data_IF_761617667065
#
_entry.id   IF_761617667065
#
_cell.length_a   1.000
_cell.length_b   1.000
_cell.length_c   1.000
_cell.angle_alpha   90.00
_cell.angle_beta   90.00
_cell.angle_gamma   90.00
#
_symmetry.space_group_name_H-M   'P 1'
#
loop_
_entity.id
_entity.type
_entity.pdbx_description
1 polymer ?
#
# COMPACT_ATOMS: atom_id res chain seq x y z
N UNK A 1 -4.18 18.58 -4.10
CA UNK A 1 -3.33 17.81 -3.89
C UNK A 1 -2.71 17.02 -4.89
N UNK A 2 -3.08 16.29 -5.61
CA UNK A 2 -2.46 15.26 -6.43
C UNK A 2 -1.84 16.85 -8.00
N UNK A 3 -2.52 17.48 -7.98
CA UNK A 3 -2.06 18.65 -8.99
C UNK A 3 -0.99 19.58 -8.39
N UNK A 4 -0.79 20.08 -7.28
CA UNK A 4 0.68 20.07 -6.78
C UNK A 4 1.81 18.93 -6.24
N UNK A 5 2.18 18.30 -7.13
CA UNK A 5 3.00 17.05 -6.25
C UNK A 5 4.40 18.16 -6.65
N UNK A 6 5.41 18.24 -5.51
CA UNK A 6 6.55 18.85 -5.55
C UNK A 6 7.59 18.14 -5.24
N UNK A 7 7.30 16.59 -5.10
CA UNK A 7 8.50 15.41 -4.98
C UNK A 7 7.67 14.39 -6.09
N UNK A 8 8.92 13.96 -6.48
CA UNK A 8 8.63 12.86 -7.67
C UNK A 8 8.70 11.59 -6.55
N UNK A 9 8.88 11.59 -5.75
CA UNK A 9 8.53 10.28 -4.97
C UNK A 9 7.95 10.63 -3.83
N UNK A 10 6.97 9.72 -3.16
CA UNK A 10 6.30 9.39 -2.04
C UNK A 10 6.08 8.38 -1.31
N UNK A 11 6.57 8.35 -0.04
CA UNK A 11 6.29 7.14 0.54
C UNK A 11 4.87 7.57 1.69
N UNK A 12 3.93 6.83 1.07
CA UNK A 12 2.31 6.75 1.55
C UNK A 12 2.24 5.69 3.29
N UNK A 13 2.74 6.41 3.88
CA UNK A 13 2.25 5.46 5.28
C UNK A 13 0.68 5.52 5.73
N UNK A 14 0.61 4.12 6.74
CA UNK A 14 -0.72 3.61 6.77
C UNK A 14 -1.61 3.12 5.67
N UNK A 15 -0.61 2.84 4.94
CA UNK A 15 -1.40 2.18 3.78
C UNK A 15 -0.85 0.85 3.00
N UNK A 16 -1.21 -0.10 2.29
CA UNK A 16 -0.56 -1.44 1.76
C UNK A 16 -0.98 -1.59 0.42
N UNK A 17 -0.85 -3.22 0.10
CA UNK A 17 -1.46 -3.24 -1.07
C UNK A 17 -2.89 -2.98 -1.72
N UNK A 18 -3.59 -3.43 -0.31
CA UNK A 18 -5.46 -3.02 -0.63
C UNK A 18 -5.78 -1.70 -0.84
N UNK A 19 -4.94 -0.95 -0.92
CA UNK A 19 -5.05 0.45 -0.76
C UNK A 19 -4.48 1.04 -2.14
N UNK A 20 -3.95 0.18 -2.82
CA UNK A 20 -3.55 0.92 -4.28
C UNK A 20 -4.64 1.29 -5.30
N UNK A 21 -5.79 -0.17 -5.68
CA UNK A 21 -6.82 0.19 -6.19
C UNK A 21 -7.15 1.74 -6.06
N UNK A 22 -7.87 1.84 -4.78
CA UNK A 22 -8.30 3.21 -4.50
C UNK A 22 -7.41 3.93 -4.45
N UNK A 23 -6.28 4.52 -4.32
CA UNK A 23 -5.16 5.40 -4.21
C UNK A 23 -5.59 5.62 -6.09
N UNK A 24 -5.18 4.89 -6.61
CA UNK A 24 -4.94 5.15 -8.45
C UNK A 24 -5.95 5.99 -8.71
N UNK A 25 -7.75 5.40 -8.43
CA UNK A 25 -8.72 6.19 -8.47
C UNK A 25 -9.07 7.46 -7.89
N UNK A 26 -8.57 7.59 -6.95
CA UNK A 26 -8.35 8.92 -6.46
C UNK A 26 -7.21 9.53 -7.07
N UNK A 27 -6.22 9.04 -7.39
CA UNK A 27 -4.88 9.96 -8.20
C UNK A 27 -5.73 10.23 -9.68
N UNK A 28 -6.51 9.49 -10.37
CA UNK A 28 -7.38 9.67 -11.85
C UNK A 28 -8.15 10.89 -11.83
N UNK A 29 -8.91 10.43 -10.67
CA UNK A 29 -9.62 12.13 -10.62
C UNK A 29 -9.24 13.17 -10.08
N UNK A 30 -8.20 13.38 -9.20
CA UNK A 30 -7.45 14.62 -9.11
C UNK A 30 -6.95 15.05 -10.20
N UNK A 31 -6.14 13.76 -11.28
CA UNK A 31 -5.34 14.15 -12.22
C UNK A 31 -6.20 14.70 -13.86
N UNK A 32 -7.23 14.32 -13.51
CA UNK A 32 -8.61 14.39 -15.02
C UNK A 32 -8.13 13.18 -15.89
N UNK A 33 -7.51 11.96 -15.38
CA UNK A 33 -6.91 10.88 -16.15
C UNK A 33 -8.00 10.45 -16.53
N UNK A 34 -8.20 9.78 -17.82
CA UNK A 34 -8.94 9.10 -18.85
C UNK A 34 -8.86 7.65 -17.45
N UNK A 35 -9.93 6.70 -17.37
CA UNK A 35 -10.55 5.45 -17.01
C UNK A 35 -8.93 4.89 -17.51
N UNK A 36 -8.79 4.69 -18.74
CA UNK A 36 -7.56 3.74 -19.40
C UNK A 36 -6.37 4.35 -19.22
N UNK A 37 -5.58 5.25 -18.70
CA UNK A 37 -4.53 6.28 -18.55
C UNK A 37 -3.23 5.19 -18.68
N UNK A 38 -2.84 5.24 -19.94
CA UNK A 38 -1.48 3.73 -20.21
C UNK A 38 0.09 4.39 -19.33
N UNK A 39 -0.38 5.50 -18.70
CA UNK A 39 0.72 5.95 -18.23
C UNK A 39 0.81 5.78 -16.31
N UNK A 40 -0.24 5.12 -16.18
CA UNK A 40 -0.60 4.78 -14.70
C UNK A 40 -0.59 3.53 -14.31
N UNK A 41 0.72 3.13 -13.91
CA UNK A 41 1.02 1.76 -13.54
C UNK A 41 0.74 1.45 -12.27
N UNK A 42 -0.38 0.69 -11.39
CA UNK A 42 -0.80 -0.05 -10.23
C UNK A 42 -0.10 -1.10 -10.23
N UNK A 43 0.49 -1.75 -9.22
CA UNK A 43 0.74 -2.56 -9.20
C UNK A 43 0.32 -2.69 -7.21
N UNK A 44 0.02 -3.82 -6.85
CA UNK A 44 -0.06 -4.53 -5.56
C UNK A 44 0.27 -6.31 -5.23
N UNK A 45 1.21 -5.94 -4.32
CA UNK A 45 2.07 -7.15 -3.78
C UNK A 45 2.29 -7.05 -2.65
N UNK A 46 2.14 -8.59 -2.30
CA UNK A 46 2.52 -9.06 -0.70
C UNK A 46 3.58 -8.49 -0.19
N UNK A 47 4.74 -8.87 -1.17
CA UNK A 47 6.36 -8.59 -0.67
C UNK A 47 6.46 -7.99 -2.01
N UNK A 48 7.33 -6.68 -2.05
CA UNK A 48 8.25 -6.23 -3.01
C UNK A 48 9.54 -6.44 -3.22
N UNK A 49 9.46 -7.51 -4.31
CA UNK A 49 10.86 -8.28 -4.29
C UNK A 49 11.73 -7.36 -5.58
N UNK A 50 12.99 -7.73 -5.57
CA UNK A 50 13.82 -7.23 -6.63
C UNK A 50 13.40 -7.29 -8.25
N UNK A 51 12.51 -8.39 -8.45
CA UNK A 51 12.27 -8.83 -9.95
C UNK A 51 10.92 -7.47 -10.20
N UNK A 52 10.16 -6.90 -9.01
CA UNK A 52 9.49 -6.03 -9.29
C UNK A 52 9.76 -4.25 -9.29
N UNK A 53 10.96 -4.45 -8.39
CA UNK A 53 11.75 -3.07 -8.61
C UNK A 53 12.48 -2.98 -10.18
N UNK A 54 13.22 -4.10 -10.56
CA UNK A 54 13.45 -4.15 -11.97
C UNK A 54 12.35 -4.08 -12.46
N UNK A 55 11.44 -4.36 -13.20
CA UNK A 55 10.30 -4.03 -13.57
C UNK A 55 9.70 -2.69 -13.49
N UNK A 56 9.26 -1.74 -12.20
CA UNK A 56 9.13 -0.73 -11.94
C UNK A 56 10.45 0.45 -12.83
N UNK A 57 11.58 -0.19 -12.46
CA UNK A 57 12.85 0.86 -13.16
C UNK A 57 12.87 0.24 -14.85
N UNK A 58 12.16 -0.25 -14.89
CA UNK A 58 12.32 -0.58 -17.06
C UNK A 58 11.04 0.29 -17.47
N UNK A 59 10.16 0.39 -17.00
CA UNK A 59 8.85 1.09 -17.01
C UNK A 59 9.33 2.66 -17.20
N UNK A 60 9.82 2.97 -16.06
CA UNK A 60 10.11 4.07 -15.54
C UNK A 60 11.10 4.93 -16.47
N UNK A 61 12.12 4.06 -17.27
CA UNK A 61 12.87 4.67 -18.30
C UNK A 61 11.40 5.01 -19.54
N UNK A 62 10.99 4.44 -20.11
CA UNK A 62 10.18 4.49 -21.16
C UNK A 62 9.78 5.97 -20.81
N UNK A 63 9.24 6.81 -22.41
CA UNK A 63 8.78 8.00 -21.88
C UNK A 63 7.39 7.70 -21.71
N UNK A 64 6.52 9.12 -21.47
CA UNK A 64 5.40 8.46 -21.31
C UNK A 64 4.81 8.38 -22.86
N UNK A 65 3.52 7.34 -22.95
CA UNK A 65 2.79 6.91 -24.03
C UNK A 65 2.05 8.15 -24.66
N UNK A 66 1.15 9.09 -23.73
CA UNK A 66 0.00 9.67 -23.29
C UNK A 66 0.98 11.34 -23.86
N UNK A 67 2.13 11.63 -23.14
CA UNK A 67 2.80 12.85 -24.16
C UNK A 67 2.83 13.84 -22.40
N UNK A 68 2.13 12.92 -21.46
CA UNK A 68 1.79 13.74 -19.74
C UNK A 68 2.92 13.42 -19.11
N UNK A 69 2.22 13.45 -17.49
CA UNK A 69 3.03 12.47 -16.98
C UNK A 69 2.84 11.26 -16.78
N UNK A 70 3.66 10.21 -15.79
CA UNK A 70 3.79 9.13 -15.73
C UNK A 70 3.57 8.68 -13.85
N UNK A 71 2.95 8.24 -13.83
CA UNK A 71 2.73 7.41 -12.44
C UNK A 71 2.87 5.93 -12.20
N UNK A 72 3.17 5.58 -10.95
CA UNK A 72 3.58 4.41 -10.24
C UNK A 72 2.85 4.44 -9.28
N UNK A 73 1.88 3.59 -8.90
CA UNK A 73 1.44 3.39 -7.40
C UNK A 73 1.60 2.07 -6.84
N UNK A 74 2.53 1.82 -6.32
CA UNK A 74 3.17 0.63 -5.30
C UNK A 74 2.35 0.32 -4.44
N UNK A 75 2.02 -0.74 -3.98
CA UNK A 75 1.78 -0.90 -2.55
C UNK A 75 2.56 -2.61 -1.66
N UNK A 76 2.83 -2.66 -0.79
CA UNK A 76 3.51 -3.55 -0.56
C UNK A 76 3.11 -3.61 0.73
N UNK A 77 2.84 -4.75 1.74
CA UNK A 77 3.32 -5.31 2.99
C UNK A 77 4.72 -5.06 3.87
N UNK A 78 5.25 -5.84 2.41
CA UNK A 78 6.80 -5.24 3.12
C UNK A 78 7.80 -5.24 1.66
N UNK A 79 9.10 -4.85 1.69
CA UNK A 79 9.71 -4.47 0.59
C UNK A 79 11.25 -4.79 0.70
N UNK A 80 11.34 -5.60 0.03
CA UNK A 80 12.74 -6.99 0.28
C UNK A 80 14.32 -5.40 0.35
N UNK A 81 15.18 -5.48 0.56
CA UNK A 81 16.39 -4.91 0.78
C UNK A 81 16.84 -4.85 -0.18
N UNK A 82 16.89 -5.97 -1.45
CA UNK A 82 17.34 -5.91 -2.47
C UNK A 82 16.61 -4.99 -3.60
N UNK A 83 15.02 -4.81 -3.16
CA UNK A 83 14.36 -3.99 -4.09
C UNK A 83 14.20 -2.76 -3.50
N UNK A 84 14.73 -2.53 -2.48
CA UNK A 84 14.70 -1.00 -1.80
C UNK A 84 16.20 -0.23 -2.66
N UNK A 85 17.20 -1.44 -2.33
CA UNK A 85 18.13 -0.65 -3.26
C UNK A 85 18.30 -0.49 -4.51
N UNK A 86 17.73 -1.21 -5.05
CA UNK A 86 17.48 -1.38 -6.76
C UNK A 86 16.78 -0.05 -7.08
N UNK A 87 15.99 0.34 -6.21
CA UNK A 87 14.81 1.81 -6.35
C UNK A 87 15.64 2.65 -6.26
N UNK A 88 16.91 2.54 -5.34
CA UNK A 88 17.83 3.87 -5.26
C UNK A 88 17.88 5.34 -6.22
N UNK A 89 18.65 4.27 -6.90
CA UNK A 89 19.22 5.04 -8.68
C UNK A 89 17.84 5.28 -9.16
N UNK A 90 17.08 4.58 -9.48
CA UNK A 90 15.71 5.53 -9.88
C UNK A 90 15.04 6.91 -9.27
N UNK A 91 15.02 6.94 -7.61
CA UNK A 91 14.33 7.85 -7.11
C UNK A 91 15.50 9.14 -7.10
N UNK A 92 17.19 8.66 -7.41
CA UNK A 92 18.14 9.52 -7.03
C UNK A 92 17.84 10.51 -8.29
N UNK A 93 17.32 9.71 -9.39
CA UNK A 93 17.62 10.91 -11.04
C UNK A 93 16.24 10.13 -11.76
N UNK A 94 15.33 10.61 -11.54
CA UNK A 94 14.03 10.31 -11.32
C UNK A 94 14.03 10.72 -13.51
N UNK A 95 13.15 9.65 -14.47
CA UNK A 95 12.75 10.29 -15.67
C UNK A 95 11.84 11.58 -15.48
N UNK A 96 11.78 12.50 -16.00
CA UNK A 96 11.00 14.10 -16.18
C UNK A 96 9.47 13.45 -16.09
N UNK A 97 8.55 14.17 -15.38
CA UNK A 97 7.36 14.19 -15.16
C UNK A 97 6.93 12.58 -14.59
N UNK A 98 7.79 11.94 -14.16
CA UNK A 98 7.35 10.61 -13.30
C UNK A 98 7.18 11.31 -12.13
N UNK A 99 6.01 10.62 -11.77
CA UNK A 99 6.00 10.41 -10.34
C UNK A 99 5.90 9.08 -9.44
N UNK A 100 6.23 8.81 -8.27
CA UNK A 100 5.91 7.33 -7.46
C UNK A 100 5.40 7.74 -6.05
N UNK A 101 4.63 6.49 -6.10
CA UNK A 101 4.10 6.22 -4.81
C UNK A 101 3.92 4.99 -4.14
N UNK A 102 4.80 5.30 -3.09
CA UNK A 102 5.22 3.61 -2.64
C UNK A 102 4.19 3.58 -1.28
N UNK A 103 2.63 3.18 -1.10
CA UNK A 103 2.04 2.89 -0.35
C UNK A 103 2.60 1.40 0.61
N UNK A 104 2.70 2.07 1.83
CA UNK A 104 3.36 1.24 3.23
C UNK A 104 2.54 1.25 4.56
N UNK A 105 2.89 0.08 4.98
CA UNK A 105 1.96 0.28 6.26
C UNK A 105 2.39 1.38 7.46
N UNK A 106 3.77 1.39 7.30
CA UNK A 106 5.12 2.50 8.07
C UNK A 106 6.28 2.64 7.56
N UNK A 107 6.54 3.36 7.26
CA UNK A 107 7.54 4.57 6.68
C UNK A 107 9.10 3.69 7.06
N UNK A 108 8.91 3.19 8.50
CA UNK A 108 10.05 2.24 9.33
C UNK A 108 10.42 1.38 8.45
N UNK A 109 9.42 0.63 7.43
CA UNK A 109 9.92 -0.24 6.97
C UNK A 109 11.21 -0.15 5.75
N UNK A 110 10.73 1.00 5.15
CA UNK A 110 12.03 1.43 4.73
C UNK A 110 13.15 1.54 5.02
N UNK A 111 14.42 1.60 3.85
CA UNK A 111 15.45 1.75 4.61
C UNK A 111 15.77 3.15 4.73
N UNK A 112 16.69 3.99 5.70
CA UNK A 112 16.95 5.53 5.90
C UNK A 112 16.88 6.00 4.77
N UNK A 113 18.30 5.15 3.87
CA UNK A 113 18.75 5.59 2.43
C UNK A 113 17.84 5.60 1.68
N UNK A 114 16.25 4.86 1.33
CA UNK A 114 15.38 5.46 0.56
C UNK A 114 14.33 6.41 1.02
N UNK A 115 14.24 5.85 1.88
CA UNK A 115 13.29 7.06 2.62
C UNK A 115 13.70 8.84 2.57
N UNK A 116 14.98 9.17 2.61
CA UNK A 116 15.77 10.56 2.49
C UNK A 116 15.49 10.71 1.06
N UNK A 117 15.12 10.46 0.43
CA UNK A 117 15.02 10.36 -1.23
C UNK A 117 13.72 10.72 -1.65
N UNK A 118 12.32 10.83 -0.82
CA UNK A 118 10.81 10.66 -0.40
C UNK A 118 10.36 11.36 -0.02
N UNK A 119 9.31 11.99 0.24
CA UNK A 119 8.25 12.59 0.79
C UNK A 119 7.76 11.66 1.64
N UNK A 120 7.68 11.87 3.33
CA UNK A 120 7.05 11.23 3.71
C UNK A 120 5.92 11.41 4.06
N UNK A 121 4.73 11.07 3.60
CA UNK A 121 2.95 11.35 3.94
C UNK A 121 1.94 10.10 4.30
N UNK A 122 0.80 10.82 5.18
CA UNK A 122 0.18 9.64 5.70
C UNK A 122 -0.87 9.48 4.57
N UNK A 123 -1.59 8.01 4.43
CA UNK A 123 -2.42 8.36 3.09
C UNK A 123 -4.22 9.34 3.11
N UNK A 124 -4.14 9.69 3.94
CA UNK A 124 -5.31 10.41 4.41
C UNK A 124 -5.18 12.05 3.95
N UNK A 125 -3.73 12.26 3.60
CA UNK A 125 -2.89 13.55 3.03
C UNK A 125 -3.69 13.34 1.28
N UNK A 126 -3.38 12.20 1.21
CA UNK A 126 -4.03 12.19 -0.92
C UNK A 126 -5.89 11.69 -0.66
N UNK A 127 -6.57 11.91 0.61
CA UNK A 127 -8.15 11.97 0.30
C UNK A 127 -8.45 10.87 0.22
N UNK A 128 -7.57 9.64 0.32
CA UNK A 128 -7.83 7.96 0.66
C UNK A 128 -7.65 7.83 1.81
N UNK A 129 -9.47 7.58 2.32
CA UNK A 129 -10.40 6.75 3.74
C UNK A 129 -9.89 5.44 3.41
N UNK A 130 -8.59 5.03 4.35
CA UNK A 130 -8.90 3.47 5.10
C UNK A 130 -9.80 3.26 5.74
N UNK A 131 -10.32 1.99 5.53
CA UNK A 131 -11.75 1.70 5.96
C UNK A 131 -11.50 1.24 7.07
N UNK A 132 -11.23 1.89 7.54
CA UNK A 132 -10.78 1.19 9.31
C UNK A 132 -11.41 0.45 9.83
N UNK A 133 -12.60 0.08 9.14
CA UNK A 133 -13.81 -0.58 9.63
C UNK A 133 -13.14 -2.50 10.15
N UNK A 134 -12.13 -2.70 9.68
CA UNK A 134 -11.48 -3.68 9.83
C UNK A 134 -9.94 -4.04 11.02
N UNK A 135 -9.73 -2.44 11.13
CA UNK A 135 -9.04 -2.37 12.12
C UNK A 135 -9.98 -2.19 13.50
N UNK A 136 -11.09 -1.22 13.75
CA UNK A 136 -11.76 -1.37 14.91
C UNK A 136 -12.38 -2.99 14.87
N UNK A 137 -12.76 -3.52 14.05
CA UNK A 137 -13.21 -5.15 14.28
C UNK A 137 -12.44 -5.70 14.36
N UNK A 138 -11.12 -5.86 14.07
CA UNK A 138 -9.62 -6.47 14.70
C UNK A 138 -9.43 -6.35 16.03
N UNK A 139 -9.27 -4.93 16.44
CA UNK A 139 -9.08 -4.84 17.61
C UNK A 139 -9.94 -5.56 18.70
N UNK A 140 -11.34 -5.08 18.37
CA UNK A 140 -12.52 -5.78 19.46
C UNK A 140 -12.54 -7.18 19.28
N UNK A 141 -12.08 -8.03 18.18
CA UNK A 141 -11.85 -9.35 18.04
C UNK A 141 -10.95 -9.51 18.80
N UNK A 142 -9.66 -9.17 18.60
CA UNK A 142 -8.46 -9.23 19.78
C UNK A 142 -8.63 -9.10 21.61
N UNK A 143 -9.67 -8.13 21.59
CA UNK A 143 -9.87 -7.87 23.11
C UNK A 143 -11.17 -8.44 23.45
N UNK A 144 -11.49 -9.46 22.66
CA UNK A 144 -12.86 -10.15 23.21
C UNK A 144 -12.37 -11.65 24.21
N UNK A 145 -12.89 -11.81 25.19
CA UNK A 145 -12.76 -13.88 25.38
C UNK A 145 -12.55 -14.50 24.39
N UNK A 146 -11.86 -15.85 24.62
CA UNK A 146 -11.58 -17.15 23.50
C UNK A 146 -12.87 -17.62 22.81
N UNK A 147 -14.09 -17.54 23.89
CA UNK A 147 -15.41 -18.39 23.61
C UNK A 147 -16.04 -17.47 22.25
N UNK A 148 -16.04 -15.28 22.35
CA UNK A 148 -16.46 -14.85 21.34
C UNK A 148 -15.86 -15.09 20.39
N UNK A 149 -14.47 -15.16 20.58
CA UNK A 149 -13.35 -15.09 19.17
C UNK A 149 -13.92 -16.07 18.57
N UNK A 150 -14.23 -17.69 18.93
CA UNK A 150 -14.44 -18.81 18.36
C UNK A 150 -15.87 -18.54 17.75
N UNK A 151 -16.94 -18.56 18.13
CA UNK A 151 -17.95 -17.89 18.06
C UNK A 151 -18.16 -16.73 16.48
N UNK A 152 -17.18 -15.82 16.72
CA UNK A 152 -16.77 -14.83 15.18
C UNK A 152 -15.92 -15.48 14.26
N UNK A 153 -15.42 -16.41 14.59
CA UNK A 153 -14.40 -17.36 13.25
C UNK A 153 -15.33 -18.28 12.90
N UNK A 154 -16.33 -19.12 13.70
CA UNK A 154 -17.28 -19.91 12.71
C UNK A 154 -18.02 -19.01 11.99
N UNK A 155 -18.83 -17.91 12.18
CA UNK A 155 -19.79 -17.11 11.58
C UNK A 155 -18.88 -16.52 10.54
N UNK A 156 -17.54 -16.52 10.38
CA UNK A 156 -16.43 -15.89 8.86
C UNK A 156 -16.88 -17.45 8.47
N UNK A 157 -16.77 -18.41 8.65
CA UNK A 157 -16.38 -19.82 8.42
C UNK A 157 -17.57 -19.72 7.57
N UNK A 158 -19.02 -19.89 7.85
CA UNK A 158 -20.19 -20.50 7.72
C UNK A 158 -20.76 -19.16 6.82
N UNK A 159 -20.37 -17.66 6.84
CA UNK A 159 -20.85 -16.31 5.96
C UNK A 159 -20.05 -16.92 4.67
N UNK A 160 -18.52 -17.45 4.29
CA UNK A 160 -17.68 -18.18 3.17
C UNK A 160 -18.36 -19.13 2.59
N UNK A 161 -18.98 -20.18 3.37
CA UNK A 161 -19.75 -21.49 3.08
C UNK A 161 -20.63 -20.98 2.70
N UNK A 162 -21.53 -20.14 2.96
CA UNK A 162 -22.99 -19.74 1.89
C UNK A 162 -22.51 -18.58 1.34
N UNK A 163 -21.94 -18.19 0.89
CA UNK A 163 -21.22 -17.13 -0.19
C UNK A 163 -22.18 -15.88 0.29
N UNK A 164 -22.12 -15.19 1.35
CA UNK A 164 -22.70 -14.30 2.49
C UNK A 164 -21.54 -13.11 2.40
N UNK A 165 -20.46 -13.73 2.15
CA UNK A 165 -19.07 -13.15 2.67
C UNK A 165 -18.12 -13.45 1.32
N UNK A 166 -17.51 -12.50 0.59
CA UNK A 166 -16.62 -12.06 -0.20
C UNK A 166 -15.21 -12.95 0.12
N UNK A 167 -14.53 -13.51 -0.38
CA UNK A 167 -13.21 -14.09 0.22
C UNK A 167 -12.19 -12.87 0.22
N UNK A 168 -12.17 -12.34 -0.19
CA UNK A 168 -11.04 -11.03 -0.08
C UNK A 168 -11.71 -10.24 1.21
N UNK A 169 -12.71 -9.99 1.17
CA UNK A 169 -13.26 -9.67 2.77
C UNK A 169 -12.89 -10.25 3.84
N UNK A 170 -12.95 -11.87 4.03
CA UNK A 170 -12.37 -12.46 4.97
C UNK A 170 -10.54 -12.20 5.09
N UNK A 171 -10.13 -12.38 3.50
CA UNK A 171 -8.67 -12.80 3.31
C UNK A 171 -8.05 -10.90 4.19
N UNK A 172 -8.87 -10.04 3.86
CA UNK A 172 -8.22 -8.56 4.35
C UNK A 172 -8.59 -8.30 5.76
N UNK A 173 -9.68 -9.09 6.47
CA UNK A 173 -9.75 -9.18 8.07
C UNK A 173 -8.74 -10.09 8.64
N UNK A 174 -8.62 -10.81 8.06
CA UNK A 174 -7.00 -11.92 8.30
C UNK A 174 -5.68 -11.25 8.77
N UNK A 175 -5.51 -10.20 7.29
CA UNK A 175 -4.29 -9.44 7.44
C UNK A 175 -4.39 -8.41 8.07
N UNK A 176 -5.41 -7.82 8.32
CA UNK A 176 -5.79 -6.75 9.49
C UNK A 176 -5.72 -7.22 10.60
N UNK A 177 -6.02 -8.60 11.31
CA UNK A 177 -5.92 -9.02 12.28
C UNK A 177 -4.14 -9.39 12.59
N UNK A 178 -3.49 -9.33 12.08
CA UNK A 178 -2.22 -9.90 12.05
C UNK A 178 -0.98 -8.81 12.09
N UNK A 179 -1.77 -7.60 11.07
CA UNK A 179 -1.09 -6.68 11.68
C UNK A 179 -0.84 -6.19 12.65
N UNK A 180 -2.38 -5.93 13.41
CA UNK A 180 -2.64 -5.88 14.80
C UNK A 180 -2.08 -6.61 15.98
N UNK A 181 -1.80 -7.83 15.68
CA UNK A 181 -1.12 -8.79 16.74
C UNK A 181 -0.06 -8.46 16.65
N UNK A 182 1.11 -8.25 14.90
CA UNK A 182 2.11 -7.80 14.99
C UNK A 182 2.60 -6.53 15.94
N UNK A 183 1.47 -5.16 15.46
CA UNK A 183 2.06 -3.96 16.35
C UNK A 183 1.85 -4.68 17.93
N UNK A 184 1.56 -5.29 18.39
CA UNK A 184 1.29 -5.80 19.53
C UNK A 184 2.51 -6.06 20.54
N UNK A 185 2.66 -7.25 19.34
CA UNK A 185 4.11 -8.44 20.35
C UNK A 185 5.31 -6.97 19.80
N UNK A 186 5.38 -5.98 18.82
CA UNK A 186 6.41 -5.46 19.23
C UNK A 186 6.43 -4.38 20.18
N UNK A 187 5.66 -3.54 20.95
CA UNK A 187 5.21 -2.78 21.63
C UNK A 187 5.48 -3.34 22.83
N UNK A 188 5.60 -4.83 23.04
CA UNK A 188 5.92 -5.19 24.31
C UNK A 188 7.24 -4.93 24.68
N UNK A 189 7.63 -4.34 25.62
CA UNK A 189 9.26 -4.35 26.26
C UNK A 189 10.13 -5.56 25.91
N UNK A 190 10.75 -5.62 25.22
CA UNK A 190 11.81 -7.05 25.96
C UNK A 190 11.99 -7.08 27.14
N UNK A 191 11.87 -8.73 27.72
CA UNK A 191 12.37 -8.91 29.25
C UNK A 191 13.74 -8.84 28.93
#
# INVERSE_FOLDING_TARGET
MFKNLTHHAYCVAGAGGAEVSAFAEKLRGACDLEREYPDLVALAVPSFGIDDAHFVRALARQKPVAGGKKFFVLGADAVTREAQNALLKTFEEPTPATHFFLLVSSAELLAPTLRSRMEVAPIERFGVVVVKKHHEEARAFLAAPSGARLARAEHIAAALKDEKMERGEAAAFIETLQAEVSEYLWALPCP
#
